data_IF_643625922817
#
_entry.id   IF_643625922817
#
_cell.length_a   1.000
_cell.length_b   1.000
_cell.length_c   1.000
_cell.angle_alpha   90.00
_cell.angle_beta   90.00
_cell.angle_gamma   90.00
#
_symmetry.space_group_name_H-M   'P 1'
#
loop_
_entity.id
_entity.type
_entity.pdbx_description
1 polymer ?
#
# COMPACT_ATOMS: atom_id res chain seq x y z
N UNK A 1 6.38 -7.31 -2.14
CA UNK A 1 5.66 -6.83 -1.04
C UNK A 1 5.09 -7.86 0.34
N UNK A 2 4.57 -7.99 0.95
CA UNK A 2 3.78 -8.18 2.37
C UNK A 2 2.21 -8.32 2.21
N UNK A 3 2.32 -9.95 2.25
CA UNK A 3 0.66 -9.87 2.62
C UNK A 3 0.22 -10.86 3.83
N UNK A 4 -0.55 -10.61 4.59
CA UNK A 4 -0.97 -11.02 5.89
C UNK A 4 -1.89 -10.63 6.60
N UNK A 5 -2.46 -11.65 8.05
CA UNK A 5 -3.38 -10.92 8.61
C UNK A 5 -2.99 -9.54 9.52
N UNK A 6 -3.84 -8.96 9.71
CA UNK A 6 -3.71 -8.22 10.87
C UNK A 6 -3.16 -8.25 12.05
N UNK A 7 -3.25 -9.32 12.19
CA UNK A 7 -3.16 -9.72 13.90
C UNK A 7 -1.49 -10.41 13.82
N UNK A 8 -0.64 -10.64 12.52
CA UNK A 8 0.59 -10.69 12.72
C UNK A 8 1.26 -10.03 11.93
N UNK A 9 1.01 -8.22 12.46
CA UNK A 9 1.82 -6.84 11.96
C UNK A 9 2.58 -6.86 12.86
N UNK A 10 2.51 -7.59 14.43
CA UNK A 10 3.56 -7.62 15.07
C UNK A 10 5.02 -8.39 14.78
N UNK A 11 4.77 -9.11 13.87
CA UNK A 11 6.08 -9.75 13.62
C UNK A 11 6.89 -9.17 12.23
N UNK A 12 6.42 -7.97 12.11
CA UNK A 12 6.97 -7.22 11.11
C UNK A 12 7.75 -6.07 11.85
N UNK A 13 7.76 -5.85 13.02
CA UNK A 13 8.69 -4.99 13.99
C UNK A 13 10.07 -4.98 13.81
N UNK A 14 10.50 -3.63 13.14
CA UNK A 14 12.20 -4.34 13.48
C UNK A 14 12.77 -3.70 12.02
N UNK A 15 11.79 -4.35 10.99
CA UNK A 15 12.26 -3.55 9.56
C UNK A 15 12.51 -2.04 8.86
N UNK A 16 11.29 -1.41 9.70
CA UNK A 16 11.38 0.22 9.13
C UNK A 16 10.84 0.43 10.19
N UNK A 17 11.32 2.02 10.72
CA UNK A 17 10.62 2.48 11.46
C UNK A 17 9.53 3.30 11.81
N UNK A 18 9.52 3.80 10.67
CA UNK A 18 8.01 4.51 10.00
C UNK A 18 6.55 3.47 10.07
N UNK A 19 7.24 1.57 9.62
CA UNK A 19 6.66 1.30 9.37
C UNK A 19 6.05 0.66 11.30
N UNK A 20 7.13 0.43 11.95
CA UNK A 20 6.54 0.49 13.87
C UNK A 20 5.89 1.49 14.06
N UNK A 21 6.09 2.36 13.58
CA UNK A 21 4.92 3.58 14.24
C UNK A 21 3.65 3.33 13.42
N UNK A 22 3.35 2.60 12.43
CA UNK A 22 2.04 2.66 12.35
C UNK A 22 1.45 1.17 12.71
N UNK A 23 2.31 0.01 12.77
CA UNK A 23 2.24 -1.10 13.94
C UNK A 23 1.49 -0.90 14.98
N UNK A 24 2.51 0.21 15.50
CA UNK A 24 1.87 0.42 16.72
C UNK A 24 0.31 0.71 17.03
N UNK A 25 0.08 1.97 15.82
CA UNK A 25 -0.76 2.65 15.82
C UNK A 25 -2.25 1.52 15.73
N UNK A 26 -1.95 1.01 14.64
CA UNK A 26 -3.05 -0.14 14.38
C UNK A 26 -3.16 -1.24 15.90
N UNK A 27 -2.44 -1.16 16.22
CA UNK A 27 -2.63 -2.43 17.33
C UNK A 27 -3.03 -2.04 18.47
N UNK A 28 -2.75 -0.47 18.61
CA UNK A 28 -3.55 0.03 20.29
C UNK A 28 -4.64 0.53 19.92
N UNK A 29 -5.48 0.55 18.87
CA UNK A 29 -6.80 0.95 18.84
C UNK A 29 -7.92 -0.09 18.18
N UNK A 30 -9.04 -0.08 17.77
CA UNK A 30 -9.85 -0.36 16.29
C UNK A 30 -10.15 0.33 15.31
N UNK A 31 -9.25 0.16 14.51
CA UNK A 31 -9.47 0.68 13.05
C UNK A 31 -10.47 0.60 12.36
N UNK A 32 -11.20 0.14 13.07
CA UNK A 32 -12.70 0.21 12.16
C UNK A 32 -13.66 1.66 13.08
N UNK A 33 -13.04 2.51 13.92
CA UNK A 33 -13.45 3.76 14.46
C UNK A 33 -12.67 4.35 13.56
N UNK A 34 -11.74 4.60 12.37
CA UNK A 34 -10.98 5.82 12.24
C UNK A 34 -11.82 6.29 11.71
N UNK A 35 -11.89 8.02 12.18
CA UNK A 35 -12.41 8.70 11.00
C UNK A 35 -12.46 8.89 9.91
N UNK A 36 -13.62 9.15 9.01
CA UNK A 36 -12.86 9.18 7.46
C UNK A 36 -12.38 10.40 7.19
N UNK A 37 -11.06 10.39 6.12
CA UNK A 37 -10.50 11.58 5.86
C UNK A 37 -8.78 11.10 6.50
N UNK A 38 -8.04 12.09 6.54
CA UNK A 38 -6.54 11.71 6.89
C UNK A 38 -6.42 12.39 8.34
N UNK A 39 -5.68 11.19 8.88
CA UNK A 39 -5.33 11.24 10.49
C UNK A 39 -3.68 11.08 10.28
N UNK A 40 -2.77 11.84 11.27
CA UNK A 40 -1.52 11.69 10.98
C UNK A 40 -1.15 10.86 12.26
N UNK A 41 -0.02 9.84 12.00
CA UNK A 41 0.43 9.05 12.87
C UNK A 41 1.38 9.24 13.72
N UNK A 42 2.60 9.84 12.89
CA UNK A 42 4.13 10.27 13.01
C UNK A 42 3.90 11.67 12.51
N UNK A 43 3.51 12.51 12.86
CA UNK A 43 4.14 13.73 12.17
C UNK A 43 3.20 13.30 10.30
N UNK A 44 3.98 13.89 9.10
CA UNK A 44 3.79 13.72 8.04
C UNK A 44 4.28 12.22 7.83
N UNK A 45 5.00 12.03 8.60
CA UNK A 45 5.68 10.76 7.87
C UNK A 45 5.28 9.18 8.08
N UNK A 46 4.47 9.64 8.62
CA UNK A 46 3.61 8.16 8.72
C UNK A 46 1.99 9.14 8.61
N UNK A 47 0.85 8.45 7.92
CA UNK A 47 -0.45 8.67 7.70
C UNK A 47 -1.75 7.52 7.40
N UNK A 48 -3.15 7.92 7.60
CA UNK A 48 -3.70 7.18 7.19
C UNK A 48 -4.79 8.20 6.71
N UNK A 49 -4.69 7.48 5.39
CA UNK A 49 -6.50 7.89 4.78
C UNK A 49 -7.74 6.79 4.84
N UNK A 50 -9.00 7.17 5.32
CA UNK A 50 -9.65 6.42 5.53
C UNK A 50 -10.56 6.70 4.54
N UNK A 51 -11.01 6.20 3.02
CA UNK A 51 -12.19 6.46 2.31
C UNK A 51 -13.20 5.81 1.84
N UNK A 52 -14.05 5.53 1.28
CA UNK A 52 -15.05 4.90 1.02
C UNK A 52 -14.59 5.14 -0.92
N UNK A 53 -14.50 4.17 -1.33
CA UNK A 53 -14.39 4.05 -2.88
C UNK A 53 -15.02 3.26 -3.89
N UNK A 54 -15.42 2.80 -4.93
CA UNK A 54 -15.81 2.44 -6.05
C UNK A 54 -15.14 1.51 -6.55
N UNK A 55 -14.58 0.30 -6.66
CA UNK A 55 -13.86 -1.11 -7.36
C UNK A 55 -13.96 -0.41 -8.38
N UNK A 56 -12.74 -0.78 -9.39
CA UNK A 56 -12.53 -0.47 -10.70
C UNK A 56 -11.79 -1.78 -11.47
N UNK A 57 -12.70 -1.81 -12.81
CA UNK A 57 -12.17 -3.08 -13.67
C UNK A 57 -10.70 -3.27 -13.45
N UNK A 58 -9.85 -4.24 -13.46
CA UNK A 58 -8.51 -4.34 -13.16
C UNK A 58 -7.78 -3.36 -14.72
N UNK A 59 -8.64 -3.88 -15.78
CA UNK A 59 -8.17 -3.05 -18.08
C UNK A 59 -8.46 -1.70 -17.60
N UNK A 60 -8.90 -1.09 -16.84
CA UNK A 60 -9.05 0.17 -16.63
C UNK A 60 -8.33 1.12 -15.29
N UNK A 61 -7.91 0.19 -14.69
CA UNK A 61 -6.43 0.95 -13.52
C UNK A 61 -5.34 0.78 -13.66
N UNK A 62 -4.64 1.39 -13.80
CA UNK A 62 -3.45 1.67 -14.05
C UNK A 62 -2.60 1.05 -12.69
N UNK A 63 -1.10 0.53 -13.16
CA UNK A 63 0.15 0.37 -12.24
C UNK A 63 0.45 1.60 -11.52
N UNK A 64 0.27 1.67 -10.58
CA UNK A 64 1.29 2.91 -9.85
C UNK A 64 2.81 2.32 -9.18
N UNK A 65 3.63 3.26 -9.11
CA UNK A 65 4.88 3.45 -8.37
C UNK A 65 5.63 4.47 -7.43
N UNK A 66 5.92 3.80 -5.99
CA UNK A 66 6.03 5.35 -5.40
C UNK A 66 7.62 4.55 -4.75
N UNK A 67 8.61 5.60 -5.42
CA UNK A 67 10.04 5.27 -4.70
C UNK A 67 10.36 5.82 -3.76
N UNK A 68 9.65 6.19 -2.93
CA UNK A 68 10.40 6.80 -1.55
C UNK A 68 9.46 6.45 -0.30
N UNK A 69 7.85 6.20 -0.42
CA UNK A 69 7.52 5.27 0.51
C UNK A 69 6.90 4.19 0.52
N UNK A 70 6.24 3.81 1.79
CA UNK A 70 6.02 2.83 1.53
C UNK A 70 4.35 2.60 2.21
N UNK A 71 3.66 1.66 1.10
CA UNK A 71 1.70 1.58 1.20
C UNK A 71 1.10 0.29 1.67
N UNK A 72 0.70 0.67 3.02
CA UNK A 72 0.30 -0.44 3.82
C UNK A 72 -1.75 0.03 3.28
N UNK A 73 -2.14 -0.94 3.03
CA UNK A 73 -3.83 -1.55 2.46
C UNK A 73 -4.59 -2.20 3.44
N UNK A 74 -5.49 -1.77 4.20
CA UNK A 74 -6.43 -2.67 4.07
C UNK A 74 -8.04 -2.40 4.38
N UNK A 75 -8.68 -3.27 4.45
CA UNK A 75 -10.30 -2.95 4.03
C UNK A 75 -11.01 -2.89 5.43
N UNK A 76 -12.16 -1.72 5.63
CA UNK A 76 -12.37 -1.78 6.75
C UNK A 76 -14.15 -2.31 6.35
N UNK A 77 -14.29 -2.24 5.39
CA UNK A 77 -15.83 -2.84 4.88
C UNK A 77 -15.53 -3.42 3.60
N UNK A 78 -16.16 -4.79 2.91
CA UNK A 78 -16.05 -5.18 1.71
C UNK A 78 -14.84 -5.94 1.33
N UNK A 79 -14.47 -6.40 0.30
CA UNK A 79 -13.10 -6.47 -0.36
C UNK A 79 -12.69 -5.88 -1.66
N UNK A 80 -11.18 -6.36 -2.19
CA UNK A 80 -11.31 -5.69 -3.34
C UNK A 80 -10.13 -7.34 -3.61
N UNK A 81 -9.71 -6.95 -5.21
CA UNK A 81 -8.48 -7.48 -5.64
C UNK A 81 -7.76 -6.64 -5.73
N UNK A 82 -6.13 -6.90 -5.81
CA UNK A 82 -4.94 -6.07 -6.34
C UNK A 82 -4.31 -7.12 -7.50
N UNK A 83 -3.29 -6.52 -7.57
CA UNK A 83 -2.19 -6.91 -8.55
C UNK A 83 -0.85 -6.41 -8.56
N UNK A 84 0.10 -7.32 -8.33
CA UNK A 84 1.61 -6.76 -7.99
C UNK A 84 2.30 -7.00 -9.65
N UNK A 85 3.05 -5.99 -9.83
CA UNK A 85 4.20 -6.28 -10.96
C UNK A 85 5.28 -7.52 -10.41
N UNK A 86 5.51 -8.22 -11.30
CA UNK A 86 6.84 -9.16 -11.54
C UNK A 86 7.96 -8.63 -11.91
N UNK A 87 8.41 -7.07 -12.19
CA UNK A 87 9.32 -6.65 -12.51
C UNK A 87 9.26 -5.59 -13.63
N UNK A 88 8.36 -6.11 -14.54
CA UNK A 88 8.17 -4.72 -15.56
C UNK A 88 7.24 -4.04 -15.13
N UNK A 89 8.25 -2.23 -15.57
CA UNK A 89 7.06 -1.15 -15.43
C UNK A 89 7.32 -0.49 -16.51
N UNK A 90 6.57 0.09 -17.32
CA UNK A 90 6.58 1.43 -18.21
C UNK A 90 5.81 2.59 -17.70
N UNK A 91 6.38 3.62 -17.27
CA UNK A 91 5.52 5.15 -17.05
C UNK A 91 4.56 5.44 -18.61
N UNK A 92 3.70 5.69 -18.40
CA UNK A 92 3.06 6.28 -19.40
C UNK A 92 2.80 7.97 -19.37
N UNK A 93 3.01 8.17 -18.11
CA UNK A 93 3.36 9.63 -18.09
C UNK A 93 5.12 10.36 -17.41
N UNK A 94 5.01 11.45 -17.21
CA UNK A 94 6.00 11.91 -16.15
C UNK A 94 5.49 11.63 -14.86
N UNK A 95 6.76 10.87 -13.68
CA UNK A 95 6.52 11.54 -12.19
C UNK A 95 5.56 12.34 -11.70
N UNK A 96 4.57 12.29 -11.08
CA UNK A 96 3.96 13.23 -9.67
C UNK A 96 5.26 13.07 -8.63
N UNK A 97 6.08 14.10 -8.55
CA UNK A 97 7.38 14.36 -7.39
C UNK A 97 6.63 14.27 -6.16
N UNK A 98 5.39 15.03 -6.51
CA UNK A 98 4.98 15.72 -4.84
C UNK A 98 4.08 14.87 -4.46
N UNK A 99 3.48 14.09 -5.04
CA UNK A 99 2.62 13.20 -4.56
C UNK A 99 3.86 11.50 -4.48
N UNK A 100 4.71 11.64 -5.30
CA UNK A 100 5.65 10.52 -5.44
C UNK A 100 5.09 9.29 -5.87
N UNK A 101 4.21 9.44 -6.96
CA UNK A 101 3.42 8.61 -8.05
C UNK A 101 3.89 8.44 -9.24
N UNK A 102 4.30 7.43 -9.78
CA UNK A 102 4.09 7.45 -10.80
C UNK A 102 3.79 6.13 -11.80
N UNK A 103 2.70 6.74 -12.67
CA UNK A 103 1.86 5.69 -13.18
C UNK A 103 2.46 5.45 -14.92
N UNK A 104 1.82 4.09 -14.60
CA UNK A 104 2.30 3.48 -15.59
C UNK A 104 1.05 2.06 -16.13
N UNK A 105 1.65 0.74 -16.76
CA UNK A 105 1.64 -0.23 -17.30
C UNK A 105 3.22 -1.33 -16.59
N UNK A 106 2.30 -2.60 -16.68
CA UNK A 106 3.18 -3.27 -16.17
C UNK A 106 2.76 -4.86 -17.27
N UNK A 107 3.49 -5.84 -17.76
CA UNK A 107 3.83 -7.20 -18.24
C UNK A 107 3.04 -7.95 -17.22
N UNK A 108 3.53 -8.78 -16.89
CA UNK A 108 3.11 -9.87 -15.99
C UNK A 108 3.06 -9.23 -14.55
N UNK A 109 1.83 -10.06 -13.83
CA UNK A 109 1.45 -9.57 -12.31
C UNK A 109 1.13 -10.83 -11.77
N UNK A 110 0.74 -10.71 -10.57
CA UNK A 110 0.33 -11.26 -9.89
C UNK A 110 -0.72 -10.56 -8.91
N UNK A 111 -2.22 -11.53 -8.73
CA UNK A 111 -3.10 -10.95 -8.01
C UNK A 111 -3.35 -11.67 -7.36
N UNK A 112 -3.57 -10.67 -6.20
CA UNK A 112 -4.35 -11.56 -4.66
C UNK A 112 -5.68 -10.53 -4.23
N UNK A 113 -6.25 -11.18 -3.22
CA UNK A 113 -7.77 -11.19 -3.12
C UNK A 113 -7.47 -10.21 -1.18
N UNK A 114 -7.80 -8.73 -0.95
CA UNK A 114 -7.36 -8.09 0.27
C UNK A 114 -9.13 -8.36 0.58
N UNK A 115 -9.35 -8.19 1.65
CA UNK A 115 -10.50 -8.01 2.64
C UNK A 115 -10.20 -7.48 4.01
N UNK A 116 -11.55 -7.61 5.06
CA UNK A 116 -11.15 -7.19 6.20
C UNK A 116 -10.05 -8.20 6.98
N UNK A 117 -9.61 -7.48 8.21
CA UNK A 117 -8.36 -8.52 9.02
C UNK A 117 -7.33 -8.77 8.09
N UNK A 118 -6.86 -8.67 7.23
CA UNK A 118 -5.59 -8.73 6.33
C UNK A 118 -5.36 -7.50 5.78
N UNK A 119 -4.09 -7.57 5.80
CA UNK A 119 -3.31 -6.37 4.82
C UNK A 119 -1.89 -6.59 3.91
N UNK A 120 -2.22 -5.34 2.43
CA UNK A 120 -1.44 -5.45 1.66
C UNK A 120 -0.52 -4.51 2.16
N UNK A 121 1.32 -4.73 2.69
CA UNK A 121 2.39 -3.94 2.08
C UNK A 121 2.74 -3.41 0.51
N UNK A 122 2.91 -2.41 0.03
CA UNK A 122 3.25 -2.35 -0.90
C UNK A 122 5.11 -1.75 -1.08
N UNK A 123 5.63 -2.37 -1.03
CA UNK A 123 7.68 -1.80 -1.09
C UNK A 123 7.85 -0.70 -1.71
N UNK A 124 8.33 0.25 -1.33
CA UNK A 124 9.37 1.03 -2.03
C UNK A 124 9.42 0.49 -3.48
N UNK A 125 9.32 1.40 -4.87
CA UNK A 125 9.74 1.04 -5.95
C UNK A 125 8.99 -0.30 -6.66
N UNK A 126 7.86 -0.83 -6.00
CA UNK A 126 7.14 -2.09 -6.51
C UNK A 126 5.33 -1.47 -7.07
N UNK A 127 6.01 -2.04 -8.50
CA UNK A 127 5.17 -1.32 -8.93
C UNK A 127 2.96 -2.18 -8.76
N UNK A 128 2.47 -1.59 -8.87
CA UNK A 128 1.09 -2.14 -7.92
C UNK A 128 -0.25 -1.72 -8.12
N UNK A 129 -1.42 -2.17 -8.23
CA UNK A 129 -2.48 -1.33 -8.24
C UNK A 129 -3.80 -2.15 -7.55
N UNK A 130 -4.63 -1.70 -6.86
CA UNK A 130 -5.60 -1.96 -5.85
C UNK A 130 -6.97 -1.37 -6.37
N UNK A 131 -7.89 -1.38 -5.44
CA UNK A 131 -9.09 -1.03 -5.63
C UNK A 131 -9.57 -1.89 -6.83
N UNK A 132 -9.34 -2.75 -7.10
CA UNK A 132 -9.86 -3.69 -8.33
C UNK A 132 -10.90 -4.31 -8.22
N UNK A 133 -12.20 -4.40 -9.09
CA UNK A 133 -13.55 -5.70 -8.38
C UNK A 133 -13.30 -6.75 -8.11
N UNK A 134 -13.59 -6.75 -6.90
CA UNK A 134 -13.77 -8.37 -6.61
C UNK A 134 -15.30 -8.90 -6.71
N UNK A 135 -15.80 -9.76 -7.06
CA UNK A 135 -17.26 -10.55 -7.11
C UNK A 135 -17.78 -10.44 -6.19
N UNK A 136 -19.15 -9.76 -6.30
CA UNK A 136 -20.15 -9.57 -5.58
C UNK A 136 -20.00 -8.45 -4.12
N UNK A 137 -18.34 -7.78 -4.81
CA UNK A 137 -18.31 -6.27 -3.75
C UNK A 137 -18.96 -5.07 -4.34
N UNK A 138 -19.72 -4.51 -4.19
CA UNK A 138 -20.04 -3.18 -4.89
C UNK A 138 -19.54 -1.54 -3.76
N UNK A 139 -19.47 -1.82 -2.37
CA UNK A 139 -18.60 -0.79 -1.81
C UNK A 139 -18.17 -1.37 -1.33
N UNK A 140 -16.65 -0.47 -0.81
CA UNK A 140 -15.08 -0.71 -0.06
C UNK A 140 -14.96 0.99 0.45
N UNK A 141 -14.79 0.13 1.87
CA UNK A 141 -13.90 1.08 2.65
C UNK A 141 -12.91 1.00 3.30
N UNK A 142 -11.96 1.27 2.98
CA UNK A 142 -10.33 1.03 3.18
C UNK A 142 -9.68 2.35 3.76
N UNK A 143 -8.39 1.49 4.54
CA UNK A 143 -7.23 2.67 5.25
C UNK A 143 -6.49 2.66 4.48
N UNK A 144 -5.71 3.25 4.09
CA UNK A 144 -4.32 3.69 3.24
C UNK A 144 -3.61 4.19 4.15
N UNK A 145 -2.07 3.61 4.51
CA UNK A 145 -1.26 3.93 5.48
C UNK A 145 0.08 3.93 4.19
N UNK A 146 0.36 5.39 4.65
CA UNK A 146 1.69 5.94 3.77
C UNK A 146 2.33 6.02 4.38
N UNK A 147 3.86 5.50 4.45
CA UNK A 147 4.96 5.46 5.08
C UNK A 147 6.01 5.98 4.62
N UNK A 148 6.72 7.28 4.93
CA UNK A 148 8.33 7.65 4.57
C UNK A 148 9.62 6.05 4.63
N UNK A 149 10.08 6.70 3.98
CA UNK A 149 11.32 5.41 4.12
C UNK A 149 12.48 6.05 4.92
N UNK A 150 12.47 5.60 5.81
CA UNK A 150 13.66 6.29 6.99
C UNK A 150 15.12 5.25 6.29
N UNK A 151 16.32 6.24 6.87
CA UNK A 151 17.58 5.39 6.50
C UNK A 151 17.49 4.00 6.16
N UNK A 152 17.31 3.63 7.69
CA UNK A 152 17.52 2.58 8.17
C UNK A 152 16.27 1.55 7.78
N UNK A 153 15.33 1.78 6.77
CA UNK A 153 14.34 1.16 6.02
C UNK A 153 14.93 -0.21 5.12
N UNK A 154 14.52 -1.79 5.38
CA UNK A 154 14.93 -2.42 4.83
C UNK A 154 14.11 -2.73 4.08
N UNK A 155 12.97 -2.12 3.62
CA UNK A 155 12.19 -2.24 2.75
C UNK A 155 11.68 -1.75 1.33
N UNK A 156 12.64 -1.86 0.80
CA UNK A 156 12.75 -1.41 -0.95
C UNK A 156 13.00 -2.52 -1.72
N UNK A 157 13.28 -2.02 -3.39
CA UNK A 157 13.37 -2.98 -4.05
C UNK A 157 15.10 -3.29 -4.46
N UNK A 158 15.25 -4.37 -5.17
CA UNK A 158 16.81 -4.38 -5.61
C UNK A 158 16.95 -3.33 -6.75
N UNK A 159 16.44 -2.65 -7.47
CA UNK A 159 17.27 -1.70 -8.05
C UNK A 159 17.85 -0.66 -7.18
N UNK A 160 17.66 -0.27 -6.14
CA UNK A 160 18.30 0.72 -5.02
C UNK A 160 18.94 -0.02 -4.44
N UNK A 161 19.22 -1.07 -4.30
CA UNK A 161 20.37 -1.86 -3.83
C UNK A 161 21.25 -2.20 -4.60
N UNK A 162 20.81 -2.00 -5.73
CA UNK A 162 22.14 -1.99 -6.75
C UNK A 162 23.07 -1.00 -7.31
N UNK A 163 22.10 0.18 -7.57
CA UNK A 163 22.74 1.60 -6.94
C UNK A 163 23.82 2.35 -6.16
N UNK A 164 23.44 1.34 -4.59
CA UNK A 164 24.45 1.58 -3.15
C UNK A 164 25.97 0.81 -3.70
N UNK A 165 25.83 -0.26 -4.91
CA UNK A 165 26.73 -0.91 -5.31
C UNK A 165 27.90 -0.02 -6.33
#
# INVERSE_FOLDING_TARGET
MIYDTLNNLPNYLGLCSSLDSVIEFIMARDINNLPAGRTRIDGDKAVVMVSTVTPQASDKAPFVRHDNHLTLETDLEGSELFEVSLGEFSPTRPADEAADTTVGTAGTSIAGMLCEGRFALYLAGEPYKSGLKAQGCGKLKKAVFTMELDPDCLLYTSDAADEAR
#
